data_IF_247795077632
#
_entry.id   IF_247795077632
#
_cell.length_a   1.000
_cell.length_b   1.000
_cell.length_c   1.000
_cell.angle_alpha   90.00
_cell.angle_beta   90.00
_cell.angle_gamma   90.00
#
_symmetry.space_group_name_H-M   'P 1'
#
loop_
_entity.id
_entity.type
_entity.pdbx_description
1 polymer ?
#
# COMPACT_ATOMS: atom_id res chain seq x y z
N UNK A 1 -43.09 -26.29 11.77
CA UNK A 1 -41.51 -26.31 11.85
C UNK A 1 -41.70 -24.66 11.17
N UNK A 2 -40.96 -23.74 11.89
CA UNK A 2 -41.76 -21.92 11.96
C UNK A 2 -40.09 -22.03 11.10
N UNK A 3 -40.33 -21.24 9.60
CA UNK A 3 -38.95 -21.01 9.14
C UNK A 3 -38.58 -19.47 9.40
N UNK A 4 -37.52 -19.34 10.74
CA UNK A 4 -37.50 -17.97 10.83
C UNK A 4 -36.07 -17.54 10.48
N UNK A 5 -35.06 -18.66 9.87
CA UNK A 5 -34.18 -18.02 9.44
C UNK A 5 -33.82 -17.97 8.07
N UNK A 6 -33.25 -16.84 7.49
CA UNK A 6 -32.99 -15.87 6.59
C UNK A 6 -32.03 -15.98 5.82
N UNK A 7 -31.41 -15.93 4.44
CA UNK A 7 -30.26 -15.54 3.75
C UNK A 7 -30.98 -14.52 2.31
N UNK A 8 -30.37 -13.10 3.01
CA UNK A 8 -31.24 -11.64 2.07
C UNK A 8 -30.33 -11.48 1.13
N UNK A 9 -30.21 -11.22 0.42
CA UNK A 9 -29.42 -10.76 -1.26
C UNK A 9 -30.18 -9.37 -1.84
N UNK A 10 -29.47 -8.59 -2.22
CA UNK A 10 -29.50 -7.47 -3.02
C UNK A 10 -30.43 -7.73 -4.33
N UNK A 11 -31.34 -7.92 -4.90
CA UNK A 11 -32.34 -8.14 -6.33
C UNK A 11 -31.29 -8.21 -7.25
N UNK A 12 -30.62 -7.27 -7.35
CA UNK A 12 -29.18 -7.28 -8.90
C UNK A 12 -28.31 -8.18 -8.67
N UNK A 13 -28.28 -9.15 -7.98
CA UNK A 13 -27.43 -10.74 -7.16
C UNK A 13 -27.70 -11.53 -7.39
N UNK A 14 -29.79 -11.72 -7.66
CA UNK A 14 -30.10 -13.15 -7.47
C UNK A 14 -29.83 -14.05 -8.55
N UNK A 15 -29.23 -13.71 -9.26
CA UNK A 15 -28.92 -14.51 -10.53
C UNK A 15 -27.75 -15.14 -9.85
N UNK A 16 -26.50 -14.65 -8.84
CA UNK A 16 -25.70 -15.19 -7.76
C UNK A 16 -25.40 -16.31 -7.33
N UNK A 17 -27.25 -16.54 -6.62
CA UNK A 17 -27.58 -17.59 -6.10
C UNK A 17 -27.60 -18.98 -7.20
N UNK A 18 -26.76 -19.79 -6.41
CA UNK A 18 -27.02 -21.15 -7.27
C UNK A 18 -27.87 -22.36 -6.42
N UNK A 19 -27.66 -22.03 -5.39
CA UNK A 19 -28.31 -23.04 -4.22
C UNK A 19 -28.42 -22.64 -2.53
N UNK A 20 -29.32 -23.00 -2.12
CA UNK A 20 -29.94 -23.03 -0.81
C UNK A 20 -30.51 -24.07 0.19
N UNK A 21 -29.53 -24.64 1.13
CA UNK A 21 -30.39 -25.60 1.66
C UNK A 21 -30.08 -25.62 3.09
N UNK A 22 -31.46 -25.66 4.07
CA UNK A 22 -31.57 -25.97 5.12
C UNK A 22 -30.56 -27.73 5.55
N UNK A 23 -29.54 -27.89 6.49
CA UNK A 23 -29.18 -28.48 6.73
C UNK A 23 -29.20 -29.37 8.18
N UNK A 24 -30.14 -30.41 7.97
CA UNK A 24 -31.27 -30.63 9.35
C UNK A 24 -30.35 -32.09 9.77
N UNK A 25 -29.26 -32.50 9.94
CA UNK A 25 -28.96 -33.61 10.43
C UNK A 25 -27.35 -33.29 10.35
N UNK A 26 -26.91 -31.76 10.49
CA UNK A 26 -25.87 -31.07 11.07
C UNK A 26 -26.03 -30.53 12.51
N UNK A 27 -24.88 -31.26 13.47
CA UNK A 27 -24.91 -30.56 15.29
C UNK A 27 -24.42 -29.83 14.81
N UNK A 28 -24.84 -28.95 15.58
CA UNK A 28 -24.27 -27.53 15.73
C UNK A 28 -24.21 -26.70 17.13
N UNK A 29 -25.05 -27.92 18.03
CA UNK A 29 -25.26 -27.46 19.56
C UNK A 29 -26.47 -26.46 19.38
N UNK A 30 -27.21 -26.26 18.15
CA UNK A 30 -28.36 -25.17 18.83
C UNK A 30 -29.15 -25.86 18.27
N UNK A 31 -30.56 -25.40 18.65
CA UNK A 31 -31.86 -25.39 18.30
C UNK A 31 -32.16 -24.80 17.03
N UNK A 32 -31.54 -24.08 16.43
CA UNK A 32 -31.77 -23.60 14.79
C UNK A 32 -30.83 -24.45 13.99
N UNK A 33 -31.63 -24.88 12.99
CA UNK A 33 -31.18 -25.71 11.53
C UNK A 33 -29.96 -24.68 10.52
N UNK A 34 -29.27 -25.09 10.73
CA UNK A 34 -28.26 -24.68 9.96
C UNK A 34 -28.79 -24.48 8.21
N UNK A 35 -28.36 -22.78 8.24
CA UNK A 35 -28.89 -22.49 6.59
C UNK A 35 -27.83 -22.31 5.73
N UNK A 36 -27.66 -23.02 4.39
CA UNK A 36 -26.15 -22.65 4.10
C UNK A 36 -26.34 -22.17 2.56
N UNK A 37 -26.05 -21.39 2.28
CA UNK A 37 -26.55 -20.67 0.63
C UNK A 37 -24.84 -20.88 -0.15
N UNK A 38 -24.81 -21.28 -1.73
CA UNK A 38 -24.02 -21.61 -2.01
C UNK A 38 -24.06 -20.34 -3.41
N UNK A 39 -22.93 -19.42 -3.73
CA UNK A 39 -22.50 -18.16 -4.39
C UNK A 39 -21.95 -17.92 -5.45
N UNK A 40 -22.38 -17.80 -7.05
CA UNK A 40 -21.23 -17.36 -7.43
C UNK A 40 -20.94 -16.05 -7.79
N UNK A 41 -19.95 -15.71 -7.37
CA UNK A 41 -19.70 -14.31 -7.31
C UNK A 41 -18.08 -14.14 -7.86
N UNK A 42 -17.78 -13.06 -8.42
CA UNK A 42 -16.82 -12.52 -9.24
C UNK A 42 -16.26 -10.83 -8.02
N UNK A 43 -15.84 -11.45 -6.60
CA UNK A 43 -15.02 -10.30 -6.39
C UNK A 43 -13.95 -9.55 -6.86
N UNK A 44 -13.96 -8.37 -6.68
CA UNK A 44 -12.57 -8.17 -7.22
C UNK A 44 -11.79 -8.08 -5.32
N UNK A 45 -10.48 -8.64 -5.41
CA UNK A 45 -9.25 -8.96 -4.90
C UNK A 45 -9.20 -7.61 -3.93
N UNK A 46 -9.52 -7.01 -2.45
CA UNK A 46 -9.21 -6.30 -1.43
C UNK A 46 -7.57 -6.58 -1.28
N UNK A 47 -6.60 -5.32 -2.32
CA UNK A 47 -5.40 -5.21 -1.92
C UNK A 47 -5.21 -4.70 -0.43
N UNK A 48 -5.44 -6.12 0.43
CA UNK A 48 -4.60 -5.26 1.78
C UNK A 48 -2.86 -5.57 1.77
N UNK A 49 -2.12 -5.33 1.04
CA UNK A 49 -0.82 -5.10 1.25
C UNK A 49 -1.07 -3.54 1.55
N UNK A 50 -0.84 -3.60 2.80
CA UNK A 50 -0.52 -2.24 3.30
C UNK A 50 0.21 -1.41 2.19
N UNK A 51 -0.53 -0.15 2.16
CA UNK A 51 0.18 1.04 1.06
C UNK A 51 1.31 1.15 1.78
N UNK A 52 2.61 1.02 2.04
CA UNK A 52 3.43 1.67 2.22
C UNK A 52 3.37 2.76 1.57
N UNK A 53 3.23 3.54 2.24
CA UNK A 53 2.92 5.53 1.54
C UNK A 53 3.90 5.21 0.33
N UNK A 54 4.01 5.54 -1.03
CA UNK A 54 4.41 5.41 -1.99
C UNK A 54 5.79 6.64 -1.30
N UNK A 55 6.92 6.11 -0.98
CA UNK A 55 7.76 7.11 -0.27
C UNK A 55 8.13 7.78 -1.79
N UNK A 56 8.07 9.04 -1.77
CA UNK A 56 8.81 9.56 -3.10
C UNK A 56 9.85 10.20 -2.58
N UNK A 57 10.88 10.36 -3.34
CA UNK A 57 12.29 10.93 -3.50
C UNK A 57 12.01 12.64 -3.39
N UNK A 58 13.15 13.29 -2.58
CA UNK A 58 12.65 14.74 -2.86
C UNK A 58 13.31 15.51 -4.88
N UNK A 59 12.53 15.11 -5.57
CA UNK A 59 13.26 16.05 -6.69
C UNK A 59 13.16 17.41 -7.10
N UNK A 60 13.09 17.89 -6.14
CA UNK A 60 13.28 19.53 -6.11
C UNK A 60 14.46 19.84 -5.95
N UNK A 61 15.24 19.03 -5.25
CA UNK A 61 16.74 19.09 -5.06
C UNK A 61 17.53 19.09 -6.70
N UNK A 62 17.04 18.12 -7.73
CA UNK A 62 17.54 18.50 -9.12
C UNK A 62 17.10 19.70 -9.60
N UNK A 63 16.55 20.47 -9.27
CA UNK A 63 16.41 21.65 -9.88
C UNK A 63 17.93 22.43 -9.14
N UNK A 64 18.69 22.17 -8.07
CA UNK A 64 19.83 23.02 -7.37
C UNK A 64 20.89 22.07 -8.66
N UNK A 65 21.71 22.72 -8.92
CA UNK A 65 22.70 22.40 -10.02
C UNK A 65 23.22 21.33 -9.70
N UNK A 66 24.63 22.10 -8.37
CA UNK A 66 25.07 21.34 -7.64
C UNK A 66 25.07 19.73 -7.25
N UNK A 67 23.75 19.84 -6.92
CA UNK A 67 23.07 18.23 -6.26
C UNK A 67 22.58 17.81 -7.44
N UNK A 68 22.28 18.23 -8.81
CA UNK A 68 22.11 17.63 -9.68
C UNK A 68 23.62 17.11 -10.09
N UNK A 69 24.36 17.67 -10.33
CA UNK A 69 25.93 17.26 -10.96
C UNK A 69 26.50 16.00 -9.71
N UNK A 70 26.16 16.40 -8.53
CA UNK A 70 26.31 14.96 -7.16
C UNK A 70 25.86 13.57 -7.44
N UNK A 71 24.45 13.92 -7.83
CA UNK A 71 23.68 12.68 -8.21
C UNK A 71 23.97 12.21 -9.73
N UNK A 72 24.52 12.96 -10.56
CA UNK A 72 24.76 12.24 -11.98
C UNK A 72 26.49 11.75 -11.74
N UNK A 73 27.32 12.16 -10.91
CA UNK A 73 28.47 11.66 -10.39
C UNK A 73 28.24 10.32 -9.66
N UNK A 74 27.61 10.18 -8.44
CA UNK A 74 26.93 9.25 -7.21
C UNK A 74 26.80 8.22 -8.55
N UNK A 75 25.72 8.43 -9.59
CA UNK A 75 25.06 7.20 -10.41
C UNK A 75 26.07 6.70 -11.30
N UNK A 76 27.01 7.54 -11.86
CA UNK A 76 27.77 6.70 -13.00
C UNK A 76 28.90 6.24 -12.23
N UNK A 77 29.60 6.46 -10.64
CA UNK A 77 30.18 5.88 -10.38
C UNK A 77 29.82 4.10 -9.57
N UNK A 78 28.64 4.75 -9.10
CA UNK A 78 27.98 2.95 -8.67
C UNK A 78 27.21 2.04 -9.99
N UNK A 79 26.74 2.90 -11.19
CA UNK A 79 26.63 2.24 -12.29
C UNK A 79 28.30 1.34 -12.77
N UNK A 80 29.24 2.20 -13.21
CA UNK A 80 30.35 1.76 -13.30
C UNK A 80 30.72 0.50 -12.04
N UNK A 81 30.80 0.63 -10.87
CA UNK A 81 31.31 -0.47 -10.31
C UNK A 81 29.88 -1.63 -10.29
N UNK A 82 28.62 -1.55 -10.56
CA UNK A 82 27.87 -2.95 -10.90
C UNK A 82 27.97 -3.20 -12.30
N UNK A 83 28.30 -2.52 -13.34
CA UNK A 83 28.90 -2.83 -14.55
C UNK A 83 30.37 -3.87 -14.58
N UNK A 84 31.08 -3.35 -13.97
CA UNK A 84 32.25 -4.48 -13.60
C UNK A 84 31.76 -5.49 -13.17
N UNK A 85 30.81 -5.92 -11.47
CA UNK A 85 30.30 -6.38 -11.50
C UNK A 85 29.53 -7.93 -12.10
N UNK A 86 28.87 -7.26 -12.87
CA UNK A 86 28.08 -7.94 -14.50
C UNK A 86 29.19 -8.60 -15.09
N UNK A 87 30.18 -8.09 -15.33
CA UNK A 87 31.19 -8.95 -16.10
C UNK A 87 32.05 -10.10 -15.30
N UNK A 88 32.03 -10.55 -13.98
CA UNK A 88 32.64 -11.03 -13.20
C UNK A 88 31.33 -12.33 -12.97
N UNK A 89 30.40 -11.91 -13.00
CA UNK A 89 29.06 -13.05 -12.99
C UNK A 89 28.40 -13.79 -13.05
N UNK A 90 28.10 -14.59 -13.91
CA UNK A 90 26.90 -15.14 -14.95
C UNK A 90 25.64 -15.09 -13.84
N UNK A 91 24.49 -13.77 -14.22
CA UNK A 91 23.64 -13.22 -14.04
C UNK A 91 22.51 -13.36 -14.71
N UNK A 92 21.32 -14.03 -14.22
CA UNK A 92 20.28 -14.07 -14.80
C UNK A 92 19.51 -12.71 -15.45
N UNK A 93 18.66 -12.43 -16.79
CA UNK A 93 18.35 -11.04 -17.14
C UNK A 93 17.21 -10.42 -16.11
N UNK A 94 16.56 -11.40 -15.34
CA UNK A 94 16.30 -10.97 -13.88
C UNK A 94 16.90 -10.16 -12.89
N UNK A 95 18.42 -10.56 -12.65
CA UNK A 95 19.17 -10.23 -11.69
C UNK A 95 19.66 -8.93 -12.31
N UNK A 96 19.73 -8.94 -13.65
CA UNK A 96 20.28 -7.64 -14.17
C UNK A 96 19.75 -6.61 -13.51
N UNK A 97 18.04 -6.60 -14.22
CA UNK A 97 17.05 -5.76 -14.24
C UNK A 97 16.78 -5.31 -12.46
N UNK A 98 16.96 -6.20 -11.43
CA UNK A 98 17.05 -6.32 -10.01
C UNK A 98 18.39 -5.02 -9.56
N UNK A 99 19.14 -5.30 -9.85
CA UNK A 99 20.54 -4.88 -9.90
C UNK A 99 20.52 -3.44 -10.48
N UNK A 100 20.23 -2.64 -11.95
CA UNK A 100 19.99 -1.64 -12.25
C UNK A 100 18.71 -1.06 -11.49
N UNK A 101 17.98 -1.13 -10.55
CA UNK A 101 17.23 -0.77 -10.30
C UNK A 101 17.13 -0.95 -8.67
N UNK A 102 18.12 -1.46 -8.03
CA UNK A 102 18.89 -1.53 -6.76
C UNK A 102 19.83 -0.19 -7.02
N UNK A 103 20.56 -0.30 -7.71
CA UNK A 103 21.37 0.98 -8.00
C UNK A 103 20.96 2.38 -8.22
N UNK A 104 19.56 2.66 -8.84
CA UNK A 104 19.33 3.55 -9.24
C UNK A 104 18.39 4.19 -7.87
N UNK A 105 17.76 3.27 -7.10
CA UNK A 105 17.05 3.58 -5.79
C UNK A 105 17.78 4.19 -4.71
N UNK A 106 18.98 2.98 -4.58
CA UNK A 106 20.17 3.93 -3.76
C UNK A 106 20.38 4.93 -3.71
N UNK A 107 21.06 5.39 -5.08
CA UNK A 107 21.62 6.81 -5.26
C UNK A 107 20.73 7.95 -4.75
N UNK A 108 19.22 7.65 -5.65
CA UNK A 108 18.27 8.45 -5.50
C UNK A 108 18.25 8.83 -3.76
N UNK A 109 18.42 7.44 -2.90
CA UNK A 109 17.92 7.38 -1.41
C UNK A 109 19.17 8.84 -0.88
N UNK A 110 20.15 8.56 -1.17
CA UNK A 110 21.60 9.00 -0.92
C UNK A 110 21.37 10.53 -1.26
N UNK A 111 21.40 10.90 -2.45
CA UNK A 111 21.59 12.60 -2.53
C UNK A 111 20.57 13.37 -2.64
N UNK A 112 19.36 12.73 -2.60
CA UNK A 112 17.75 13.02 -2.99
C UNK A 112 17.00 13.00 -1.62
N UNK A 113 17.65 12.21 -0.55
CA UNK A 113 16.60 11.30 0.26
C UNK A 113 15.15 11.66 0.21
N UNK A 114 14.36 11.10 1.09
CA UNK A 114 12.60 11.00 0.83
C UNK A 114 12.69 12.71 1.04
N UNK A 115 11.22 12.78 0.60
CA UNK A 115 10.57 13.98 0.48
C UNK A 115 10.04 13.70 2.56
N UNK A 116 10.22 14.93 2.83
CA UNK A 116 9.51 14.89 4.14
C UNK A 116 7.78 15.24 4.02
N UNK A 117 7.48 14.69 4.76
CA UNK A 117 5.93 15.22 5.04
C UNK A 117 5.73 16.19 5.56
N UNK A 118 5.86 17.74 5.93
CA UNK A 118 5.44 18.63 6.45
C UNK A 118 4.14 18.41 6.94
N UNK A 119 3.98 18.04 8.22
CA UNK A 119 3.21 17.92 9.06
C UNK A 119 2.42 19.63 9.16
N UNK A 120 0.99 20.46 8.86
CA UNK A 120 1.03 21.33 9.08
C UNK A 120 -0.05 20.85 10.25
N UNK A 121 0.30 21.48 11.47
CA UNK A 121 0.06 21.71 12.98
C UNK A 121 -1.29 21.47 12.79
N UNK A 122 -2.33 21.20 13.22
CA UNK A 122 -3.37 21.26 12.82
C UNK A 122 -4.12 22.41 13.54
N UNK A 123 -3.42 23.14 14.93
CA UNK A 123 -3.78 24.21 15.61
C UNK A 123 -2.31 25.98 15.30
N UNK A 124 -2.52 26.81 14.57
CA UNK A 124 -1.63 27.40 15.02
C UNK A 124 -1.00 28.24 15.94
N UNK A 125 0.12 28.55 15.94
CA UNK A 125 0.39 29.47 17.36
C UNK A 125 -0.02 30.35 17.56
N UNK A 126 -0.43 31.20 16.88
CA UNK A 126 -1.18 32.59 16.71
C UNK A 126 -2.94 31.97 17.73
N UNK A 127 -3.42 30.73 17.34
CA UNK A 127 -4.62 30.27 17.66
C UNK A 127 -4.35 29.87 19.12
N UNK A 128 -3.20 29.43 19.89
CA UNK A 128 -3.12 28.71 21.03
C UNK A 128 -2.99 30.11 21.69
N UNK A 129 -2.14 31.10 21.31
CA UNK A 129 -2.21 32.62 22.03
C UNK A 129 -3.49 33.49 22.28
N UNK A 130 -4.38 33.08 21.60
CA UNK A 130 -5.72 33.64 21.66
C UNK A 130 -6.64 32.96 22.58
N UNK A 131 -6.52 31.39 22.60
CA UNK A 131 -6.95 31.32 23.97
C UNK A 131 -5.84 31.64 25.29
N UNK A 132 -4.89 31.69 25.06
CA UNK A 132 -4.17 32.29 26.74
C UNK A 132 -4.64 33.29 27.11
N UNK A 133 -4.87 34.08 25.96
CA UNK A 133 -5.58 35.20 26.54
C UNK A 133 -6.96 35.53 26.55
N UNK A 134 -8.09 34.76 26.64
CA UNK A 134 -8.96 34.29 26.80
C UNK A 134 -9.18 33.66 28.21
N UNK A 135 -7.78 33.15 28.44
CA UNK A 135 -8.09 32.10 30.06
C UNK A 135 -7.78 33.11 30.77
N UNK A 136 -7.16 34.09 30.99
CA UNK A 136 -6.48 35.29 31.69
C UNK A 136 -7.01 36.46 31.63
N UNK A 137 -8.41 36.44 31.14
CA UNK A 137 -9.63 37.11 31.45
C UNK A 137 -11.15 36.25 32.85
#
# INVERSE_FOLDING_TARGET
ENQIDHICIKKKFRRTMEDVRTRRGADVASDHHLVVANLKLKLKKNWTSGQTAIQRFNTAFLRDTDKLNEFKIALNNRFQAFQDLLKEEETTMEDNWKGIKETLTSTCQEVLGLKKHHHKEWISIETLDKIKERKNK
#
